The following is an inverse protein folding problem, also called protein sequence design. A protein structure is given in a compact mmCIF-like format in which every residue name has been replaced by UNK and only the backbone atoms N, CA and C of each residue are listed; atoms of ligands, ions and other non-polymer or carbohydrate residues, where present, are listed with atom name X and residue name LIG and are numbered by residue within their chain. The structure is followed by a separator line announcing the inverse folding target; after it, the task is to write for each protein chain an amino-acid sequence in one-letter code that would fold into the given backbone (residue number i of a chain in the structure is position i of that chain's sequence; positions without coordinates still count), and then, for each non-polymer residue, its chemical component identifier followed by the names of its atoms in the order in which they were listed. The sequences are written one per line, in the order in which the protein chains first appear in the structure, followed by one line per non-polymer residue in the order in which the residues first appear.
data_IF_882981540494
#
_entry.id   IF_882981540494
#
_cell.length_a   1.000
_cell.length_b   1.000
_cell.length_c   1.000
_cell.angle_alpha   90.00
_cell.angle_beta   90.00
_cell.angle_gamma   90.00
#
_symmetry.space_group_name_H-M   'P 1'
#
loop_
_entity.id
_entity.type
_entity.pdbx_description
1 polymer ?
#
# COMPACT_ATOMS: atom_id res chain seq x y z
N UNK A 1 1.83 23.15 2.48
CA UNK A 1 1.73 24.89 1.98
C UNK A 1 3.03 24.98 0.71
N UNK A 2 2.15 25.91 0.14
CA UNK A 2 3.50 25.89 -1.24
C UNK A 2 5.28 26.04 -0.88
N UNK A 3 5.47 26.63 0.44
CA UNK A 3 6.80 26.65 0.77
C UNK A 3 7.18 25.45 1.11
N UNK A 4 6.08 24.78 1.60
CA UNK A 4 6.45 22.91 2.04
C UNK A 4 7.17 22.22 0.75
N UNK A 5 5.85 22.29 0.08
CA UNK A 5 5.94 21.85 -1.44
C UNK A 5 7.24 22.30 -2.31
N UNK A 6 7.42 23.72 -2.11
CA UNK A 6 9.06 24.05 -2.87
C UNK A 6 10.25 23.54 -1.93
N UNK A 7 10.07 23.36 -0.87
CA UNK A 7 11.32 22.79 0.02
C UNK A 7 11.73 21.53 -0.28
N UNK A 8 10.96 20.61 -0.74
CA UNK A 8 10.90 19.32 -0.37
C UNK A 8 10.13 18.48 -1.56
N UNK A 9 9.47 18.73 -2.88
CA UNK A 9 9.04 17.94 -3.75
C UNK A 9 10.68 18.25 -4.66
N UNK A 10 11.20 19.35 -4.93
CA UNK A 10 12.25 19.54 -6.10
C UNK A 10 13.38 17.86 -5.97
N UNK A 11 13.36 17.67 -4.89
CA UNK A 11 14.42 16.35 -4.02
C UNK A 11 14.00 15.43 -4.57
N UNK A 12 13.10 14.65 -4.85
CA UNK A 12 12.32 14.30 -5.46
C UNK A 12 12.53 13.62 -6.95
N UNK A 13 13.13 15.04 -7.77
CA UNK A 13 12.71 15.04 -9.12
C UNK A 13 14.42 15.31 -9.39
N UNK A 14 15.23 14.82 -8.14
CA UNK A 14 16.82 15.03 -8.48
C UNK A 14 17.38 13.69 -9.26
N UNK A 15 17.79 13.82 -10.55
CA UNK A 15 18.50 12.60 -10.98
C UNK A 15 19.87 11.95 -10.92
N UNK A 16 20.92 13.32 -9.90
CA UNK A 16 22.02 12.59 -9.19
C UNK A 16 22.22 12.15 -8.44
N UNK A 17 21.03 12.42 -7.42
CA UNK A 17 21.05 12.53 -6.12
C UNK A 17 19.58 11.29 -6.08
N UNK A 18 19.73 9.98 -5.36
CA UNK A 18 18.49 9.56 -4.68
C UNK A 18 17.90 9.96 -3.47
N UNK A 19 16.41 10.18 -3.53
CA UNK A 19 15.65 10.79 -2.47
C UNK A 19 14.71 9.74 -2.15
N UNK A 20 14.56 9.19 -0.95
CA UNK A 20 14.03 8.46 -0.41
C UNK A 20 12.93 9.20 -0.07
N UNK A 21 11.00 8.78 0.20
CA UNK A 21 10.43 9.67 0.95
C UNK A 21 9.82 8.31 1.25
N UNK A 22 9.47 8.59 2.89
CA UNK A 22 8.29 7.67 3.56
C UNK A 22 7.39 8.15 4.16
N UNK A 23 6.34 6.41 4.02
CA UNK A 23 4.81 7.32 4.76
C UNK A 23 4.71 6.19 5.76
N UNK A 24 5.39 7.46 7.17
CA UNK A 24 4.92 6.43 8.58
C UNK A 24 4.03 6.63 9.72
N UNK A 25 2.51 5.87 8.86
CA UNK A 25 1.39 5.92 9.61
C UNK A 25 1.49 4.49 11.07
N UNK A 26 1.74 3.27 10.42
CA UNK A 26 1.54 2.22 10.98
C UNK A 26 2.34 2.40 12.23
N UNK A 27 1.73 1.33 13.17
CA UNK A 27 2.61 1.39 14.59
C UNK A 27 2.61 -0.24 14.84
N UNK A 28 3.42 -0.76 16.28
CA UNK A 28 3.04 -2.24 16.89
C UNK A 28 1.67 -2.93 16.96
N UNK A 29 1.46 -1.68 17.37
CA UNK A 29 -0.50 -1.88 18.40
C UNK A 29 -1.69 -1.08 17.52
N UNK A 30 -1.04 -0.23 16.48
CA UNK A 30 -2.35 0.08 15.22
C UNK A 30 -1.68 0.02 14.04
N UNK A 31 -2.55 -1.03 13.28
CA UNK A 31 -2.55 -1.04 11.80
C UNK A 31 -3.70 -0.41 11.31
N UNK A 32 -4.90 -1.38 11.23
CA UNK A 32 -6.49 -1.05 11.22
C UNK A 32 -6.94 -0.20 11.59
N UNK A 33 -6.78 0.15 13.14
CA UNK A 33 -6.91 1.07 14.32
C UNK A 33 -5.94 1.92 13.73
N UNK A 34 -6.06 3.04 12.60
CA UNK A 34 -4.91 3.95 12.45
C UNK A 34 -5.30 5.25 13.30
N UNK A 35 -6.36 5.08 14.24
CA UNK A 35 -6.50 6.43 14.79
C UNK A 35 -6.26 5.98 16.26
N UNK A 36 -5.75 4.99 16.77
CA UNK A 36 -4.94 4.80 17.91
C UNK A 36 -3.61 4.74 18.15
N UNK A 37 -2.46 5.73 17.19
CA UNK A 37 -1.63 5.51 17.38
C UNK A 37 -0.90 6.01 18.60
N UNK A 38 0.28 6.03 19.38
CA UNK A 38 0.65 6.43 20.77
C UNK A 38 1.79 7.07 20.34
N UNK A 39 2.51 7.58 18.95
CA UNK A 39 3.62 8.15 18.82
C UNK A 39 3.18 9.79 18.96
N UNK A 40 4.08 10.14 20.31
CA UNK A 40 3.49 11.17 20.70
C UNK A 40 4.24 12.74 19.76
N UNK A 41 3.63 13.76 19.36
CA UNK A 41 4.53 15.09 19.13
C UNK A 41 3.80 16.06 20.14
N UNK A 42 4.60 16.42 21.45
CA UNK A 42 4.61 17.73 22.66
C UNK A 42 4.54 19.14 22.27
N UNK A 43 4.09 19.70 22.00
CA UNK A 43 4.62 21.17 21.63
C UNK A 43 5.53 21.51 22.47
N UNK A 44 6.69 22.30 22.18
CA UNK A 44 7.35 23.07 23.00
C UNK A 44 7.90 24.08 22.46
N UNK A 45 6.78 25.46 22.49
CA UNK A 45 7.14 26.51 21.59
C UNK A 45 7.09 26.72 20.71
N UNK A 46 8.44 26.91 19.74
CA UNK A 46 8.26 27.36 18.15
C UNK A 46 8.61 25.45 17.41
N UNK A 47 8.65 24.50 18.27
CA UNK A 47 8.80 23.09 17.75
C UNK A 47 7.64 21.85 18.69
N UNK A 48 7.78 20.96 17.91
CA UNK A 48 7.54 19.97 18.52
C UNK A 48 8.55 18.90 18.92
N UNK A 49 8.15 18.29 20.11
CA UNK A 49 9.36 17.00 20.64
C UNK A 49 8.91 15.61 20.43
N UNK A 50 9.02 14.72 19.13
CA UNK A 50 8.46 13.48 18.52
C UNK A 50 8.89 12.30 19.78
N UNK A 51 8.13 11.50 19.83
CA UNK A 51 8.37 10.06 20.60
C UNK A 51 7.67 9.39 19.89
N UNK A 52 8.22 7.77 19.55
CA UNK A 52 7.34 7.05 19.23
C UNK A 52 8.04 5.72 18.19
N UNK A 53 7.38 4.69 17.94
CA UNK A 53 7.89 3.75 17.16
C UNK A 53 7.00 3.54 16.07
N UNK A 54 7.12 3.54 14.70
CA UNK A 54 6.74 3.28 13.71
C UNK A 54 7.50 1.91 12.90
N UNK A 55 6.45 1.19 12.33
CA UNK A 55 6.21 -0.58 11.74
C UNK A 55 5.44 -0.32 11.01
N UNK A 56 6.62 -1.16 10.18
CA UNK A 56 6.45 -2.04 8.31
C UNK A 56 6.55 -0.89 7.30
N UNK A 57 7.40 0.30 7.38
CA UNK A 57 7.10 1.41 6.76
C UNK A 57 7.92 1.29 5.55
N UNK A 58 7.55 1.41 4.29
CA UNK A 58 8.59 1.39 3.10
C UNK A 58 9.41 2.33 3.52
N UNK A 59 10.56 1.92 2.98
CA UNK A 59 11.51 2.84 3.13
C UNK A 59 12.14 3.64 4.58
N UNK A 60 11.28 2.41 5.81
CA UNK A 60 11.76 2.95 7.15
C UNK A 60 13.20 2.68 7.26
N UNK A 61 13.80 3.36 7.97
CA UNK A 61 15.27 3.38 8.71
C UNK A 61 16.43 3.94 7.46
N UNK A 62 15.76 4.06 5.86
CA UNK A 62 16.21 4.34 4.95
C UNK A 62 15.86 5.76 4.32
N UNK A 63 14.87 6.53 4.56
CA UNK A 63 14.14 7.41 3.80
C UNK A 63 14.61 8.58 4.43
N UNK A 64 15.45 9.82 3.19
CA UNK A 64 16.16 11.19 3.33
C UNK A 64 14.81 11.97 4.00
N UNK A 65 13.38 11.59 3.67
CA UNK A 65 12.57 12.48 4.45
C UNK A 65 10.61 11.73 4.33
N UNK A 66 10.41 11.98 5.77
CA UNK A 66 9.23 11.13 6.58
C UNK A 66 8.05 11.87 6.84
N UNK A 67 6.89 11.53 6.24
CA UNK A 67 5.55 12.06 7.17
C UNK A 67 5.13 11.26 7.75
N UNK A 68 5.36 11.77 9.13
CA UNK A 68 4.72 11.42 10.56
C UNK A 68 3.86 11.45 10.91
N UNK A 69 2.78 10.74 11.47
CA UNK A 69 1.90 11.07 11.90
C UNK A 69 1.58 10.28 13.43
N UNK A 70 1.63 11.55 14.02
CA UNK A 70 1.51 11.50 16.00
C UNK A 70 0.16 12.24 16.53
N UNK A 71 -0.19 12.12 17.79
CA UNK A 71 -0.90 12.55 18.39
C UNK A 71 -0.17 14.06 19.01
N UNK A 72 -0.80 14.79 19.07
CA UNK A 72 -1.18 16.21 19.87
C UNK A 72 -1.56 15.66 21.25
N UNK A 73 -2.77 14.99 21.16
CA UNK A 73 -3.75 15.30 22.29
C UNK A 73 -4.45 13.32 22.40
N UNK A 74 -3.72 12.42 22.91
CA UNK A 74 -4.72 11.32 22.57
C UNK A 74 -5.98 11.38 23.12
N UNK A 75 -6.62 11.98 23.85
CA UNK A 75 -7.97 12.24 24.39
C UNK A 75 -8.64 12.89 23.31
N UNK A 76 -8.43 13.22 22.22
CA UNK A 76 -9.33 13.88 21.17
C UNK A 76 -9.22 12.57 20.01
N UNK A 77 -8.76 11.09 20.62
CA UNK A 77 -8.69 9.98 19.42
C UNK A 77 -8.08 10.60 17.91
N UNK A 78 -9.13 9.62 16.73
CA UNK A 78 -8.48 10.26 15.48
C UNK A 78 -8.14 11.87 15.00
N UNK A 79 -8.94 12.87 16.28
CA UNK A 79 -8.94 14.49 16.15
C UNK A 79 -7.45 14.89 16.90
N UNK A 80 -6.53 13.97 17.24
CA UNK A 80 -5.33 14.36 17.91
C UNK A 80 -4.24 13.98 16.83
N UNK A 81 -3.86 13.33 16.18
CA UNK A 81 -3.45 12.83 14.66
C UNK A 81 -3.27 14.10 13.99
N UNK A 82 -1.97 14.32 14.22
CA UNK A 82 -1.56 15.62 13.19
C UNK A 82 0.03 14.87 12.47
N UNK A 83 0.12 15.37 11.41
CA UNK A 83 1.52 14.87 10.44
C UNK A 83 2.56 15.96 10.87
N UNK A 84 3.42 15.41 10.55
CA UNK A 84 4.53 16.23 10.01
C UNK A 84 5.58 15.97 8.81
N UNK A 85 6.14 16.52 8.44
CA UNK A 85 7.56 16.33 7.14
C UNK A 85 8.94 16.34 8.71
N UNK A 86 9.23 15.22 8.35
CA UNK A 86 11.04 14.55 9.34
C UNK A 86 11.80 14.10 8.32
N UNK A 87 13.32 15.14 8.27
CA UNK A 87 13.91 14.60 7.79
C UNK A 87 14.77 13.30 8.60
N UNK A 88 15.11 12.43 7.37
CA UNK A 88 16.05 11.38 7.95
C UNK A 88 17.00 11.09 8.78
N UNK A 89 18.14 12.40 8.88
CA UNK A 89 19.08 12.64 9.43
C UNK A 89 19.31 13.63 11.00
N UNK A 90 17.85 13.70 11.11
CA UNK A 90 17.35 14.87 12.20
C UNK A 90 17.94 13.84 13.40
N UNK A 91 18.63 14.41 14.77
CA UNK A 91 18.87 13.92 15.80
C UNK A 91 18.11 12.99 16.31
N UNK A 92 17.75 11.86 17.02
CA UNK A 92 16.87 11.22 17.05
C UNK A 92 15.65 10.30 16.09
N UNK A 93 16.22 10.48 15.41
CA UNK A 93 15.55 9.63 13.92
C UNK A 93 16.45 8.20 14.04
N UNK A 94 15.66 7.05 14.28
CA UNK A 94 16.61 5.54 14.09
C UNK A 94 16.17 4.77 13.68
N UNK A 95 16.62 3.74 12.62
CA UNK A 95 15.97 3.03 12.18
C UNK A 95 16.09 1.66 13.35
N UNK A 96 15.08 1.16 12.83
CA UNK A 96 14.63 -0.30 13.47
C UNK A 96 15.18 -1.37 12.80
N UNK A 97 14.69 -2.29 13.10
CA UNK A 97 14.27 -3.40 12.13
C UNK A 97 14.34 -3.25 10.71
N UNK A 98 15.29 -3.85 10.48
CA UNK A 98 14.65 -4.36 8.88
C UNK A 98 13.84 -5.97 8.67
N UNK A 99 12.67 -5.87 8.09
CA UNK A 99 11.37 -6.73 8.10
C UNK A 99 12.25 -8.00 6.64
N UNK A 100 12.21 -9.56 7.28
CA UNK A 100 12.19 -10.41 6.42
C UNK A 100 10.68 -10.43 6.05
N UNK A 101 10.16 -10.37 4.85
CA UNK A 101 8.75 -10.63 3.59
C UNK A 101 8.89 -11.71 3.11
N UNK A 102 7.41 -12.43 3.05
CA UNK A 102 6.57 -12.87 2.39
C UNK A 102 7.13 -13.01 0.75
N UNK A 103 6.47 -11.93 0.16
CA UNK A 103 6.90 -11.18 -0.95
C UNK A 103 7.35 -9.80 -0.77
N UNK A 104 7.02 -9.17 -2.14
CA UNK A 104 7.65 -8.19 -2.75
C UNK A 104 9.05 -7.60 -1.86
N UNK A 105 9.99 -8.67 -1.73
CA UNK A 105 11.03 -8.37 -0.94
C UNK A 105 12.20 -7.31 -1.53
N UNK A 106 12.17 -6.62 -2.58
CA UNK A 106 12.51 -5.63 -3.34
C UNK A 106 12.26 -4.38 -2.90
N UNK A 107 11.39 -4.42 -2.41
CA UNK A 107 10.90 -2.95 -1.20
C UNK A 107 11.28 -3.13 -0.12
N UNK A 108 12.19 -2.21 0.53
CA UNK A 108 12.65 -1.89 1.79
C UNK A 108 11.68 -2.10 2.23
N UNK A 109 11.20 -2.54 3.36
CA UNK A 109 10.67 -2.15 4.78
C UNK A 109 11.29 -2.59 6.21
N UNK A 110 10.99 -1.10 7.07
CA UNK A 110 11.53 -1.46 8.39
C UNK A 110 10.76 -1.11 9.06
N UNK A 111 11.51 -0.91 10.53
CA UNK A 111 10.89 -0.10 11.51
C UNK A 111 11.56 1.67 11.56
N UNK A 112 10.89 2.10 12.16
CA UNK A 112 11.35 3.81 12.52
C UNK A 112 11.26 4.29 14.10
N UNK A 113 12.33 4.68 14.73
CA UNK A 113 12.28 5.14 15.93
C UNK A 113 12.37 6.45 16.35
N UNK A 114 11.73 7.48 17.36
CA UNK A 114 12.14 8.45 16.98
C UNK A 114 12.07 8.76 18.69
N UNK A 115 12.78 9.37 19.29
CA UNK A 115 13.59 9.67 20.68
C UNK A 115 13.63 11.40 20.41
N UNK A 116 13.21 11.67 21.63
CA UNK A 116 12.86 13.30 21.43
C UNK A 116 13.62 14.00 20.11
N UNK A 117 13.09 13.47 18.88
CA UNK A 117 12.92 14.16 17.84
C UNK A 117 12.25 15.79 17.46
N UNK A 118 13.06 16.69 17.69
CA UNK A 118 13.27 18.04 17.09
C UNK A 118 12.03 18.26 16.07
N UNK A 119 10.84 18.80 15.75
CA UNK A 119 10.00 18.71 14.50
C UNK A 119 9.81 20.57 14.35
N UNK A 120 10.44 21.51 13.56
CA UNK A 120 10.13 23.00 13.46
C UNK A 120 8.44 22.69 13.48
N UNK A 121 8.17 24.15 13.61
CA UNK A 121 6.08 23.83 13.73
C UNK A 121 6.15 23.86 12.27
N UNK A 122 6.71 24.85 11.34
CA UNK A 122 6.83 25.37 9.58
C UNK A 122 6.80 23.48 9.24
N UNK A 123 7.21 22.62 10.03
CA UNK A 123 7.48 21.22 9.16
C UNK A 123 5.95 20.61 9.23
N UNK A 124 4.78 21.19 10.35
CA UNK A 124 3.77 20.63 10.47
C UNK A 124 2.74 20.89 9.03
N UNK A 125 2.01 19.33 8.85
CA UNK A 125 1.22 19.59 7.52
C UNK A 125 -0.23 19.59 8.14
N UNK A 126 -0.45 20.97 7.48
CA UNK A 126 -2.41 21.62 7.93
C UNK A 126 -2.29 21.77 9.59
N UNK A 127 -3.60 21.99 10.09
CA UNK A 127 -3.64 22.20 11.71
C UNK A 127 -3.49 20.94 12.28
N UNK A 128 -2.90 21.02 13.29
CA UNK A 128 -3.49 20.38 14.69
C UNK A 128 -4.60 19.39 14.58
N UNK A 129 -4.57 17.61 14.51
CA UNK A 129 -6.10 16.89 14.72
C UNK A 129 -6.56 16.92 12.87
N UNK A 130 -6.01 17.13 11.55
CA UNK A 130 -5.95 17.22 10.56
C UNK A 130 -5.61 15.73 9.83
N UNK A 131 -4.51 15.12 10.28
CA UNK A 131 -3.22 14.25 9.96
C UNK A 131 -4.29 13.13 9.63
N UNK A 132 -5.36 12.86 10.44
CA UNK A 132 -5.89 11.68 10.03
C UNK A 132 -6.87 11.71 8.97
N UNK A 133 -7.34 12.73 8.68
CA UNK A 133 -8.49 12.78 8.13
C UNK A 133 -7.67 13.21 6.37
N UNK A 134 -6.30 13.50 7.19
CA UNK A 134 -5.12 13.90 5.46
C UNK A 134 -4.86 12.59 5.13
N UNK A 135 -4.35 11.43 6.00
CA UNK A 135 -4.12 10.35 5.58
C UNK A 135 -5.59 9.61 5.40
N UNK A 136 -6.64 9.86 5.11
CA UNK A 136 -7.93 9.04 4.71
C UNK A 136 -8.02 9.52 3.52
N UNK A 137 -7.39 10.86 3.01
CA UNK A 137 -7.49 11.48 1.67
C UNK A 137 -6.27 10.88 0.63
N UNK A 138 -5.05 11.19 0.88
CA UNK A 138 -3.95 9.97 0.32
C UNK A 138 -4.30 8.64 0.21
N UNK A 139 -5.23 7.87 1.16
CA UNK A 139 -5.43 6.95 0.72
C UNK A 139 -7.06 6.59 -0.45
N UNK A 140 -7.63 7.43 -0.40
CA UNK A 140 -8.54 7.65 -1.49
C UNK A 140 -8.06 7.81 -3.10
N UNK A 141 -7.02 8.44 -2.96
CA UNK A 141 -6.34 8.69 -4.17
C UNK A 141 -5.11 7.63 -4.57
N UNK A 142 -4.88 6.90 -3.41
CA UNK A 142 -3.69 5.84 -4.08
C UNK A 142 -4.15 4.60 -4.07
N UNK A 143 -5.07 4.02 -3.63
CA UNK A 143 -5.97 3.30 -3.44
C UNK A 143 -6.30 2.74 -5.17
N UNK A 144 -6.87 3.16 -6.20
CA UNK A 144 -7.02 3.13 -7.47
C UNK A 144 -5.34 2.60 -8.01
N UNK A 145 -4.17 2.89 -7.45
CA UNK A 145 -2.49 2.17 -8.07
C UNK A 145 -2.83 1.15 -7.31
N UNK A 146 -2.72 1.10 -6.10
CA UNK A 146 -3.03 -0.51 -5.21
C UNK A 146 -3.43 -1.21 -6.28
N UNK A 147 -4.79 -1.03 -6.66
CA UNK A 147 -6.05 -2.10 -7.32
C UNK A 147 -5.15 -2.22 -8.90
N UNK A 148 -4.67 -1.38 -9.53
CA UNK A 148 -4.18 -1.41 -10.77
C UNK A 148 -2.74 -2.34 -10.92
N UNK A 149 -1.68 -2.31 -9.68
CA UNK A 149 -0.58 -3.17 -9.11
C UNK A 149 -1.15 -4.52 -9.21
N UNK A 150 -2.00 -4.52 -8.43
CA UNK A 150 -2.73 -5.87 -8.56
C UNK A 150 -3.30 -6.50 -9.72
N UNK A 151 -3.83 -5.75 -10.53
CA UNK A 151 -4.07 -6.58 -12.08
C UNK A 151 -2.86 -6.86 -12.50
N UNK A 152 -1.90 -5.80 -12.18
CA UNK A 152 -0.47 -6.40 -13.19
C UNK A 152 0.06 -7.55 -12.95
N UNK A 153 -0.08 -7.93 -11.46
CA UNK A 153 0.68 -9.27 -11.47
C UNK A 153 -0.49 -10.22 -11.41
N UNK A 154 -1.67 -9.90 -11.29
CA UNK A 154 -2.73 -11.12 -11.66
C UNK A 154 -2.30 -11.35 -13.05
N UNK A 155 -2.08 -10.22 -13.80
CA UNK A 155 -2.33 -10.45 -15.40
C UNK A 155 -0.73 -11.15 -16.23
N UNK A 156 -0.13 -10.90 -15.30
CA UNK A 156 1.24 -11.44 -15.54
C UNK A 156 1.50 -12.67 -15.37
N UNK A 157 1.13 -13.40 -14.12
CA UNK A 157 0.39 -14.55 -14.03
C UNK A 157 -0.77 -15.22 -14.83
N UNK A 158 -1.30 -14.75 -15.43
CA UNK A 158 -2.13 -15.30 -16.29
C UNK A 158 -1.50 -15.58 -17.68
N UNK A 159 -0.89 -14.69 -18.35
CA UNK A 159 0.03 -14.44 -19.38
C UNK A 159 0.93 -15.70 -19.45
N UNK A 160 1.50 -15.73 -18.23
CA UNK A 160 2.58 -16.95 -18.06
C UNK A 160 1.78 -17.83 -18.28
N UNK A 161 1.18 -18.69 -17.28
CA UNK A 161 0.10 -19.55 -17.53
C UNK A 161 -0.30 -19.86 -18.88
N UNK A 162 -0.84 -19.25 -19.85
CA UNK A 162 -2.06 -19.36 -20.41
C UNK A 162 -0.32 -19.89 -21.55
N UNK A 163 0.57 -19.35 -21.60
CA UNK A 163 1.72 -19.74 -22.42
C UNK A 163 2.00 -21.16 -22.31
N UNK A 164 2.47 -21.31 -21.00
CA UNK A 164 2.49 -22.44 -20.59
C UNK A 164 1.73 -23.52 -20.75
N UNK A 165 0.44 -23.72 -20.51
CA UNK A 165 -1.20 -24.07 -20.90
C UNK A 165 -0.72 -24.81 -22.15
N UNK A 166 -0.47 -23.98 -23.46
CA UNK A 166 -0.34 -24.12 -24.89
C UNK A 166 0.89 -25.39 -25.00
N UNK A 167 2.16 -25.31 -24.29
CA UNK A 167 3.19 -25.71 -24.51
C UNK A 167 3.48 -26.92 -23.58
N UNK A 168 2.92 -27.20 -22.36
CA UNK A 168 3.42 -28.31 -21.62
C UNK A 168 2.17 -29.50 -21.97
N UNK A 169 2.46 -30.25 -22.50
CA UNK A 169 1.86 -31.78 -22.72
C UNK A 169 1.75 -32.81 -22.16
N UNK A 170 0.48 -33.29 -21.73
CA UNK A 170 0.17 -34.30 -20.76
C UNK A 170 -1.19 -34.80 -21.55
N UNK A 171 -1.23 -36.39 -20.78
CA UNK A 171 -2.08 -36.96 -21.65
C UNK A 171 -1.67 -36.91 -23.43
N UNK A 172 -0.93 -37.04 -23.90
CA UNK A 172 -0.62 -36.70 -25.66
C UNK A 172 -1.23 -35.11 -26.62
N UNK A 173 -1.52 -34.72 -25.20
CA UNK A 173 -2.07 -33.60 -25.72
C UNK A 173 -1.84 -32.25 -25.05
N UNK A 174 -1.44 -31.00 -25.17
CA UNK A 174 -1.10 -29.67 -25.34
C UNK A 174 -2.50 -29.74 -23.45
N UNK A 175 -2.11 -28.93 -22.17
CA UNK A 175 -3.09 -28.63 -21.52
C UNK A 175 -4.06 -28.08 -21.47
N UNK A 176 -3.79 -26.96 -22.51
CA UNK A 176 -4.91 -25.77 -22.40
C UNK A 176 -6.13 -26.77 -23.44
N UNK A 177 -5.83 -27.78 -23.81
CA UNK A 177 -7.07 -28.79 -24.44
C UNK A 177 -7.87 -28.93 -23.50
N UNK A 178 -7.64 -29.04 -22.33
CA UNK A 178 -8.19 -29.84 -20.91
C UNK A 178 -9.09 -28.39 -20.91
N UNK A 179 -10.95 -29.42 -20.74
CA UNK A 179 -11.87 -28.04 -20.19
C UNK A 179 -11.57 -27.49 -18.78
N UNK A 180 -11.06 -28.28 -17.69
CA UNK A 180 -10.78 -27.39 -16.52
C UNK A 180 -9.84 -26.76 -16.42
N UNK A 181 -8.79 -26.39 -17.54
CA UNK A 181 -7.99 -25.36 -17.98
C UNK A 181 -7.97 -24.70 -18.63
N UNK A 182 -9.16 -24.41 -19.26
CA UNK A 182 -9.93 -23.07 -20.12
C UNK A 182 -10.71 -22.54 -19.46
N UNK A 183 -11.19 -23.19 -18.41
CA UNK A 183 -12.45 -22.92 -17.42
C UNK A 183 -11.83 -21.99 -16.38
N UNK A 184 -10.74 -22.63 -15.65
CA UNK A 184 -9.38 -21.80 -14.75
C UNK A 184 -9.32 -20.29 -16.02
N UNK A 185 -8.53 -20.68 -16.79
CA UNK A 185 -8.06 -19.61 -17.44
C UNK A 185 -9.10 -18.04 -18.11
N UNK A 186 -10.20 -19.05 -18.71
CA UNK A 186 -11.65 -17.85 -18.61
C UNK A 186 -11.85 -17.32 -17.65
N UNK A 187 -11.58 -17.63 -16.76
CA UNK A 187 -12.49 -16.99 -15.12
C UNK A 187 -11.52 -15.88 -14.38
N UNK A 188 -9.96 -16.50 -14.96
CA UNK A 188 -8.61 -15.50 -14.68
C UNK A 188 -8.68 -14.19 -15.51
N UNK A 189 -9.42 -14.61 -16.51
CA UNK A 189 -9.51 -13.26 -17.49
C UNK A 189 -10.54 -12.07 -17.32
N UNK A 190 -11.65 -12.96 -17.31
CA UNK A 190 -13.32 -11.86 -16.79
C UNK A 190 -12.57 -11.23 -15.37
N UNK A 191 -12.06 -12.13 -14.92
CA UNK A 191 -11.54 -11.06 -13.41
C UNK A 191 -10.73 -10.10 -13.28
N UNK A 192 -9.54 -10.25 -14.35
CA UNK A 192 -8.56 -9.26 -14.42
C UNK A 192 -9.29 -8.02 -15.06
N UNK A 193 -10.20 -8.35 -16.12
CA UNK A 193 -10.78 -7.01 -16.98
C UNK A 193 -11.53 -6.74 -15.79
N UNK A 194 -12.11 -7.37 -15.01
CA UNK A 194 -13.64 -6.65 -14.04
C UNK A 194 -12.61 -5.62 -13.13
N UNK A 195 -11.61 -5.92 -12.61
CA UNK A 195 -10.69 -5.34 -11.45
C UNK A 195 -10.34 -4.19 -12.46
N UNK A 196 -9.67 -4.23 -13.84
CA UNK A 196 -9.27 -3.29 -14.11
C UNK A 196 -9.92 -1.95 -15.04
N UNK A 197 -11.35 -2.30 -15.14
CA UNK A 197 -12.43 -1.30 -15.28
C UNK A 197 -13.00 -0.86 -13.87
N UNK A 198 -12.63 -1.56 -12.87
CA UNK A 198 -13.48 -1.01 -11.55
C UNK A 198 -12.18 0.05 -11.01
N UNK A 199 -10.61 -0.23 -11.44
CA UNK A 199 -9.85 0.69 -11.08
C UNK A 199 -9.62 1.99 -11.76
N UNK A 200 -10.01 1.65 -13.09
CA UNK A 200 -9.91 2.74 -14.13
C UNK A 200 -11.06 4.08 -13.77
N UNK A 201 -12.43 3.25 -13.26
CA UNK A 201 -14.06 3.95 -12.79
C UNK A 201 -13.12 4.55 -11.43
N UNK A 202 -12.23 4.57 -10.85
CA UNK A 202 -12.17 5.01 -9.42
C UNK A 202 -10.87 5.83 -9.58
N UNK A 203 -10.02 5.71 -10.93
CA UNK A 203 -9.43 6.97 -10.75
C UNK A 203 -10.26 8.20 -12.10
N UNK A 204 -10.50 7.69 -12.82
CA UNK A 204 -11.42 8.68 -13.56
C UNK A 204 -12.01 9.98 -12.81
N UNK A 205 -13.31 9.44 -11.89
CA UNK A 205 -13.80 9.95 -10.63
C UNK A 205 -12.62 11.20 -10.36
N UNK A 206 -11.10 10.78 -9.67
CA UNK A 206 -10.33 11.68 -9.50
C UNK A 206 -10.05 12.57 -10.45
N UNK A 207 -9.89 12.27 -11.85
CA UNK A 207 -9.93 13.75 -13.08
C UNK A 207 -10.92 14.20 -13.36
N UNK A 208 -12.23 13.77 -12.80
CA UNK A 208 -13.51 14.57 -12.72
C UNK A 208 -13.70 15.59 -11.56
N UNK A 209 -12.41 15.36 -10.47
CA UNK A 209 -12.23 16.40 -9.24
C UNK A 209 -13.91 15.53 -7.97
N UNK A 210 -14.50 14.52 -8.21
CA UNK A 210 -15.28 14.08 -7.64
C UNK A 210 -14.73 13.16 -6.46
N UNK A 211 -15.19 12.75 -5.67
CA UNK A 211 -15.00 11.74 -4.49
C UNK A 211 -14.98 10.78 -5.28
N UNK A 212 -14.28 9.96 -4.63
CA UNK A 212 -13.95 7.95 -5.46
C UNK A 212 -14.40 7.19 -4.14
N UNK A 213 -14.18 8.04 -2.63
CA UNK A 213 -13.79 6.68 -1.92
C UNK A 213 -14.50 5.29 -1.62
N UNK A 214 -15.67 5.29 -2.52
CA UNK A 214 -16.64 4.13 -2.47
C UNK A 214 -15.89 3.26 -3.55
N UNK A 215 -15.15 3.95 -4.56
CA UNK A 215 -15.22 3.28 -6.20
C UNK A 215 -13.58 2.72 -5.36
N UNK A 216 -12.79 3.77 -4.99
CA UNK A 216 -11.42 3.62 -4.46
C UNK A 216 -11.68 2.01 -3.85
N UNK A 217 -12.06 1.76 -2.81
CA UNK A 217 -12.70 1.00 -1.67
C UNK A 217 -13.06 -0.49 -2.66
N UNK A 218 -13.85 -0.12 -3.46
CA UNK A 218 -14.61 -1.35 -4.02
C UNK A 218 -13.54 -1.69 -5.54
N UNK A 219 -12.91 -1.33 -5.84
CA UNK A 219 -11.72 -1.73 -6.67
C UNK A 219 -10.70 -1.88 -6.02
N UNK A 220 -10.16 -1.71 -4.84
CA UNK A 220 -8.84 -2.32 -4.16
C UNK A 220 -8.91 -3.16 -3.44
N UNK A 221 -9.99 -3.71 -3.02
CA UNK A 221 -11.14 -5.01 -2.56
C UNK A 221 -10.93 -6.10 -3.65
N UNK A 222 -11.99 -5.94 -4.36
CA UNK A 222 -12.12 -6.74 -5.59
C UNK A 222 -10.55 -7.21 -6.15
N UNK A 223 -9.63 -5.97 -6.55
CA UNK A 223 -8.87 -6.31 -7.53
C UNK A 223 -6.98 -7.16 -6.91
N UNK A 224 -7.17 -6.99 -5.18
CA UNK A 224 -6.50 -7.57 -4.11
C UNK A 224 -6.74 -9.08 -3.87
N UNK A 225 -8.15 -8.91 -3.90
CA UNK A 225 -8.81 -11.02 -3.99
C UNK A 225 -8.48 -11.13 -5.22
N UNK A 226 -8.89 -10.72 -6.37
CA UNK A 226 -8.70 -10.89 -7.51
C UNK A 226 -7.21 -11.75 -8.07
N UNK A 227 -6.33 -10.84 -7.63
CA UNK A 227 -5.07 -11.11 -7.79
C UNK A 227 -4.44 -12.10 -6.76
N UNK A 228 -5.01 -12.66 -5.85
CA UNK A 228 -4.62 -13.30 -4.84
C UNK A 228 -4.87 -14.93 -5.57
N UNK A 229 -6.26 -14.79 -5.93
CA UNK A 229 -6.95 -15.95 -6.79
C UNK A 229 -5.95 -16.57 -7.89
N UNK A 230 -6.60 -15.46 -8.77
CA UNK A 230 -5.40 -15.66 -10.18
C UNK A 230 -3.86 -16.12 -10.26
N UNK A 231 -3.36 -15.57 -9.24
CA UNK A 231 -2.02 -16.04 -8.54
C UNK A 231 -1.90 -17.44 -8.23
N UNK A 232 -2.38 -17.87 -7.45
CA UNK A 232 -2.55 -19.16 -6.82
C UNK A 232 -3.20 -19.91 -7.76
N UNK A 233 -4.45 -19.80 -8.80
CA UNK A 233 -4.69 -20.52 -10.16
C UNK A 233 -3.56 -20.70 -10.90
N UNK A 234 -3.04 -20.04 -11.59
CA UNK A 234 -1.52 -20.31 -12.31
C UNK A 234 -0.25 -20.56 -11.36
N UNK A 235 -0.21 -21.06 -10.50
CA UNK A 235 0.86 -21.83 -9.99
C UNK A 235 0.32 -23.25 -9.70
N UNK A 236 -1.13 -23.23 -9.79
CA UNK A 236 -2.04 -24.70 -10.25
C UNK A 236 -2.02 -25.31 -11.26
N UNK A 237 -2.28 -23.90 -12.42
CA UNK A 237 -1.83 -24.74 -13.88
C UNK A 237 -0.79 -25.21 -14.27
N UNK A 238 0.25 -24.65 -13.71
CA UNK A 238 1.86 -25.37 -13.39
C UNK A 238 2.04 -25.97 -12.99
N UNK A 239 1.04 -26.68 -12.14
CA UNK A 239 1.46 -27.84 -11.58
C UNK A 239 2.50 -28.13 -10.15
N UNK A 240 3.57 -28.86 -10.68
CA UNK A 240 4.79 -29.11 -9.75
C UNK A 240 6.04 -28.04 -10.04
N UNK A 241 6.02 -27.81 -11.15
CA UNK A 241 6.64 -26.62 -11.77
C UNK A 241 6.32 -24.70 -11.84
N UNK A 242 5.16 -24.57 -11.03
CA UNK A 242 4.48 -23.53 -10.61
C UNK A 242 5.13 -23.89 -9.22
N UNK A 243 5.45 -24.89 -8.17
CA UNK A 243 5.99 -24.68 -7.05
C UNK A 243 7.62 -24.54 -6.68
N UNK A 244 7.85 -24.76 -7.99
CA UNK A 244 9.53 -24.28 -7.95
C UNK A 244 10.04 -22.36 -8.17
N UNK A 245 10.86 -22.71 -7.88
CA UNK A 245 11.53 -21.26 -7.80
C UNK A 245 12.62 -20.67 -9.20
N UNK A 246 12.24 -21.75 -9.74
CA UNK A 246 13.01 -21.68 -11.48
C UNK A 246 11.87 -20.57 -12.02
N UNK A 247 10.51 -20.54 -11.74
CA UNK A 247 9.36 -20.53 -12.36
C UNK A 247 8.38 -19.31 -11.54
N UNK A 248 8.66 -18.19 -11.89
CA UNK A 248 8.03 -16.53 -11.54
C UNK A 248 6.57 -16.93 -10.69
N UNK A 249 6.13 -17.70 -11.08
CA UNK A 249 4.48 -17.30 -10.53
C UNK A 249 4.38 -17.66 -8.96
N UNK A 250 5.21 -18.61 -8.30
CA UNK A 250 5.26 -18.94 -7.13
C UNK A 250 5.53 -17.37 -6.61
N UNK A 251 6.66 -16.89 -7.05
CA UNK A 251 7.12 -15.23 -6.47
C UNK A 251 6.05 -14.24 -6.34
N UNK A 252 5.16 -14.18 -7.99
CA UNK A 252 3.87 -13.67 -8.07
C UNK A 252 2.74 -13.65 -7.14
N UNK A 253 2.56 -15.00 -6.74
CA UNK A 253 1.69 -15.28 -5.64
C UNK A 253 1.93 -14.88 -4.35
N UNK A 254 3.40 -15.01 -4.27
CA UNK A 254 3.63 -14.04 -2.33
C UNK A 254 3.55 -12.62 -2.60
N UNK A 255 4.37 -12.20 -3.97
CA UNK A 255 3.78 -10.47 -3.83
C UNK A 255 2.58 -10.16 -4.08
N UNK A 256 1.31 -11.17 -4.78
CA UNK A 256 0.57 -10.55 -4.41
C UNK A 256 -0.55 -10.17 -2.79
N UNK A 257 -0.34 -11.11 -2.05
CA UNK A 257 -0.55 -11.15 -0.68
C UNK A 257 -0.55 -9.77 -0.13
N UNK A 258 0.65 -9.07 -0.13
CA UNK A 258 0.06 -7.86 0.51
C UNK A 258 -0.64 -7.24 0.24
N UNK A 259 -1.05 -7.38 -0.89
CA UNK A 259 -2.18 -6.21 -1.75
C UNK A 259 -3.41 -6.35 -0.88
N UNK A 260 -3.93 -7.69 -0.30
CA UNK A 260 -4.76 -7.56 0.83
C UNK A 260 -5.07 -7.17 1.98
N UNK A 261 -3.16 -6.42 2.27
CA UNK A 261 -3.18 -5.95 3.91
C UNK A 261 -2.82 -4.30 3.30
N UNK A 262 -2.09 -3.92 3.43
CA UNK A 262 -1.89 -2.58 2.95
C UNK A 262 -2.93 -1.74 2.03
N UNK A 263 -2.50 -0.50 2.85
CA UNK A 263 -3.23 0.68 2.96
C UNK A 263 -5.01 0.41 2.94
N UNK A 264 -5.07 -0.32 4.09
CA UNK A 264 -6.28 -0.82 4.38
C UNK A 264 -6.74 -2.20 3.93
N UNK A 265 -6.68 -2.78 5.00
CA UNK A 265 -6.91 -4.31 4.87
C UNK A 265 -8.15 -4.87 3.51
N UNK A 266 -8.39 -5.89 3.17
CA UNK A 266 -9.66 -6.28 2.23
C UNK A 266 -11.16 -5.88 3.51
N UNK A 267 -10.73 -6.28 4.63
CA UNK A 267 -11.67 -6.14 5.53
C UNK A 267 -12.25 -4.58 6.10
N UNK A 268 -11.26 -3.54 5.94
CA UNK A 268 -11.29 -2.50 6.14
C UNK A 268 -11.82 -1.56 5.03
N UNK A 269 -11.71 -1.99 3.94
CA UNK A 269 -12.27 -1.65 2.54
C UNK A 269 -13.75 -2.06 2.71
N UNK A 270 -13.82 -3.15 2.95
CA UNK A 270 -15.72 -3.75 3.28
C UNK A 270 -16.13 -2.94 4.17
N UNK A 271 -15.46 -2.33 5.20
CA UNK A 271 -16.18 -1.33 6.64
C UNK A 271 -16.53 -0.10 5.49
N UNK A 272 -15.58 -0.08 5.08
CA UNK A 272 -15.87 1.57 4.28
C UNK A 272 -16.86 1.34 3.39
N UNK A 273 -16.79 0.32 2.53
CA UNK A 273 -18.05 0.43 1.58
C UNK A 273 -19.21 0.45 2.34
N UNK A 274 -19.15 -0.67 3.40
CA UNK A 274 -20.58 -0.95 4.37
C UNK A 274 -21.27 0.61 4.86
N UNK A 275 -20.52 1.54 5.58
CA UNK A 275 -20.23 2.82 6.48
C UNK A 275 -20.94 3.18 4.91
N UNK A 276 -20.78 3.08 3.17
CA UNK A 276 -21.05 4.34 2.42
C UNK A 276 -22.68 4.07 2.55
N UNK A 277 -22.98 2.60 2.13
CA UNK A 277 -24.13 2.45 2.08
C UNK A 277 -25.06 2.33 3.01
N UNK A 278 -24.81 2.50 4.16
CA UNK A 278 -25.43 2.95 5.32
C UNK A 278 -25.72 4.37 5.74
N UNK A 279 -25.45 5.29 4.65
CA UNK A 279 -25.60 6.89 4.58
C UNK A 279 -26.37 7.32 3.22
N UNK A 280 -26.44 6.43 2.35
CA UNK A 280 -27.12 6.49 1.30
C UNK A 280 -28.50 6.37 1.17
#
# INVERSE_FOLDING_TARGET
SEEQKRKYLPRFCDTEHLHLGAYALTEPEAGSDAASIKTRAERKGDRYILNGHKRFITNGGIANTYIVFATVDPRKGYGGVTAFIVEGNWKGVQAGKKERKMGIRASHTGDVIFEDVEVPIENRLAEEGFGFVGAMKVFEATRPGVAVAAVGVARAAYEYALQYAKERVQFGKPIITKQAIQFMLADMLMQIDAARLLAWRAAWLIDQGQSNNLEASIAKAFASDMAMKVTTDAVQILGGYGYMRDYPVEKWMRDAKIMQIYEGTSQIQRVVIGQALAND
#
